data_IF_077966076325
#
_entry.id   IF_077966076325
#
_cell.length_a   1.000
_cell.length_b   1.000
_cell.length_c   1.000
_cell.angle_alpha   90.00
_cell.angle_beta   90.00
_cell.angle_gamma   90.00
#
_symmetry.space_group_name_H-M   'P 1'
#
loop_
_entity.id
_entity.type
_entity.pdbx_description
1 polymer ?
#
# COMPACT_ATOMS: atom_id res chain seq x y z
N UNK A 1 -15.40 1.80 28.23
CA UNK A 1 -15.11 0.92 26.87
C UNK A 1 -15.74 1.49 25.67
N UNK A 2 -15.73 1.05 24.55
CA UNK A 2 -16.64 1.68 23.21
C UNK A 2 -17.44 0.22 23.38
N UNK A 3 -18.88 0.13 22.94
CA UNK A 3 -19.67 -0.77 22.31
C UNK A 3 -18.85 -1.83 21.35
N UNK A 4 -19.12 -3.45 21.23
CA UNK A 4 -18.63 -4.40 20.54
C UNK A 4 -18.62 -3.81 19.15
N UNK A 5 -19.82 -2.92 18.32
CA UNK A 5 -19.96 -2.64 17.20
C UNK A 5 -19.23 -1.46 17.06
N UNK A 6 -19.30 -0.11 17.67
CA UNK A 6 -18.39 0.95 17.79
C UNK A 6 -16.79 0.35 17.25
N UNK A 7 -16.20 -0.47 18.20
CA UNK A 7 -15.41 -1.20 18.03
C UNK A 7 -14.95 -1.99 16.57
N UNK A 8 -16.08 -2.48 16.33
CA UNK A 8 -15.54 -3.37 14.93
C UNK A 8 -15.68 -1.96 13.72
N UNK A 9 -16.78 -1.25 14.06
CA UNK A 9 -16.64 0.17 12.94
C UNK A 9 -15.21 0.81 13.09
N UNK A 10 -14.65 1.16 13.94
CA UNK A 10 -13.64 1.91 14.22
C UNK A 10 -12.48 1.49 13.73
N UNK A 11 -12.28 -0.06 14.13
CA UNK A 11 -10.79 -0.98 14.12
C UNK A 11 -10.43 -2.00 12.92
N UNK A 12 -11.68 -2.12 12.03
CA UNK A 12 -11.56 -2.48 11.21
C UNK A 12 -10.97 -1.93 9.88
N UNK A 13 -9.74 -1.89 9.37
CA UNK A 13 -9.24 -1.58 8.19
C UNK A 13 -8.87 -2.38 6.83
N UNK A 14 -9.74 -3.58 6.76
CA UNK A 14 -9.42 -4.01 5.53
C UNK A 14 -10.17 -3.70 4.45
N UNK A 15 -9.90 -4.21 3.61
CA UNK A 15 -11.19 -3.68 2.19
C UNK A 15 -12.50 -3.74 2.67
N UNK A 16 -13.23 -2.42 1.92
CA UNK A 16 -14.46 -2.92 1.94
C UNK A 16 -15.12 -2.37 4.06
N UNK A 17 -14.04 -2.23 4.37
CA UNK A 17 -14.73 -1.74 5.57
C UNK A 17 -14.43 -0.10 5.84
N UNK A 18 -15.48 0.47 6.81
CA UNK A 18 -15.68 2.25 6.99
C UNK A 18 -14.55 2.91 6.89
N UNK A 19 -13.41 2.49 8.04
CA UNK A 19 -12.45 2.67 8.01
C UNK A 19 -11.37 2.31 7.12
N UNK A 20 -11.26 1.20 6.56
CA UNK A 20 -10.46 0.96 5.34
C UNK A 20 -10.51 1.64 4.32
N UNK A 21 -11.80 2.24 3.59
CA UNK A 21 -12.20 3.02 2.62
C UNK A 21 -11.76 4.29 3.06
N UNK A 22 -11.88 4.71 4.14
CA UNK A 22 -11.50 6.21 4.96
C UNK A 22 -9.55 6.36 4.57
N UNK A 23 -9.43 5.05 5.37
CA UNK A 23 -7.42 5.27 5.22
C UNK A 23 -6.89 5.53 3.50
N UNK A 24 -7.78 4.68 2.86
CA UNK A 24 -7.19 4.86 1.32
C UNK A 24 -7.50 6.13 1.02
N UNK A 25 -8.16 7.34 1.53
CA UNK A 25 -8.39 8.38 1.09
C UNK A 25 -6.59 9.51 1.52
N UNK A 26 -5.94 8.67 2.45
CA UNK A 26 -4.79 9.26 2.72
C UNK A 26 -3.61 8.89 2.47
N UNK A 27 -2.49 9.45 2.16
CA UNK A 27 -0.99 9.35 1.88
C UNK A 27 -0.93 8.23 3.11
N UNK A 28 -0.19 7.24 2.71
CA UNK A 28 0.71 6.51 3.90
C UNK A 28 1.93 6.09 3.20
N UNK A 29 3.14 6.44 4.04
CA UNK A 29 4.75 5.54 3.84
C UNK A 29 4.77 4.12 3.21
N UNK A 30 4.64 3.43 2.33
CA UNK A 30 5.04 2.02 2.15
C UNK A 30 6.47 1.52 1.97
N UNK A 31 7.02 2.42 1.85
CA UNK A 31 8.75 1.80 1.94
C UNK A 31 9.44 3.09 1.99
N UNK A 32 10.50 3.21 2.40
CA UNK A 32 11.81 3.36 2.35
C UNK A 32 12.59 3.90 0.85
N UNK A 33 13.13 4.93 0.54
CA UNK A 33 13.81 4.96 -1.01
C UNK A 33 14.36 4.23 -1.08
N UNK A 34 15.44 4.05 -0.31
CA UNK A 34 17.16 3.30 -0.13
C UNK A 34 16.76 1.70 0.06
N UNK A 35 15.33 1.34 0.28
CA UNK A 35 15.16 -0.24 -0.72
C UNK A 35 14.90 -0.41 -1.71
N UNK A 36 14.99 0.80 -2.68
CA UNK A 36 14.86 0.77 -4.36
C UNK A 36 16.28 1.29 -4.23
N UNK A 37 17.51 0.52 -3.89
CA UNK A 37 18.72 1.46 -4.34
C UNK A 37 19.54 1.32 -5.62
N UNK A 38 18.77 0.77 -6.80
CA UNK A 38 19.21 0.60 -8.24
C UNK A 38 18.22 1.43 -9.13
N UNK A 39 18.33 2.06 -10.29
CA UNK A 39 17.58 2.35 -11.23
C UNK A 39 17.65 1.00 -12.41
N UNK A 40 16.16 0.38 -12.58
CA UNK A 40 16.50 -0.42 -13.17
C UNK A 40 16.11 -1.94 -13.11
N UNK A 41 16.83 -2.09 -10.86
CA UNK A 41 16.72 -2.98 -10.07
C UNK A 41 15.55 -3.56 -9.83
N UNK A 42 16.41 -4.58 -9.25
CA UNK A 42 15.06 -5.86 -8.71
C UNK A 42 13.86 -4.96 -8.27
N UNK A 43 12.68 -5.28 -8.12
CA UNK A 43 11.09 -4.49 -7.71
C UNK A 43 11.04 -5.53 -6.39
N UNK A 44 10.43 -4.92 -5.46
CA UNK A 44 10.06 -5.05 -4.34
C UNK A 44 8.34 -5.77 -4.03
N UNK A 45 8.31 -6.19 -3.49
CA UNK A 45 6.99 -6.86 -3.88
C UNK A 45 6.40 -6.04 -2.15
N UNK A 46 5.55 -5.08 -2.22
CA UNK A 46 4.92 -4.68 -0.76
C UNK A 46 3.48 -5.11 -0.38
N UNK A 47 3.34 -5.21 0.62
CA UNK A 47 1.39 -4.66 1.37
C UNK A 47 1.54 -3.86 2.06
N UNK A 48 0.39 -3.13 1.35
CA UNK A 48 -0.36 -1.90 2.20
C UNK A 48 -1.80 -1.88 2.17
N UNK A 49 -2.27 -2.10 3.42
CA UNK A 49 -3.91 -2.08 3.38
C UNK A 49 -4.42 -3.22 2.94
N UNK A 50 -3.55 -3.92 2.96
CA UNK A 50 -4.59 -5.54 2.50
C UNK A 50 -4.01 -5.92 1.16
N UNK A 51 -3.31 -4.76 0.05
CA UNK A 51 -3.09 -5.02 -1.11
C UNK A 51 -1.64 -5.11 -1.53
N UNK A 52 -1.70 -6.37 -2.63
CA UNK A 52 -0.41 -6.79 -2.66
C UNK A 52 0.29 -5.99 -3.96
N UNK A 53 1.24 -4.99 -3.93
CA UNK A 53 1.29 -4.61 -4.71
C UNK A 53 3.25 -4.50 -5.52
N UNK A 54 3.75 -3.99 -6.16
CA UNK A 54 5.19 -3.87 -6.87
C UNK A 54 5.49 -2.47 -6.53
N UNK A 55 6.82 -2.15 -6.01
CA UNK A 55 7.42 -0.95 -5.83
C UNK A 55 8.52 -1.15 -6.88
N UNK A 56 8.89 0.17 -7.05
CA UNK A 56 10.41 -0.24 -7.76
C UNK A 56 10.85 1.18 -8.11
N UNK A 57 11.99 1.12 -8.97
CA UNK A 57 12.66 2.24 -9.55
C UNK A 57 13.24 2.61 -10.65
N UNK A 58 12.42 3.42 -11.89
CA UNK A 58 12.55 3.35 -12.96
C UNK A 58 13.93 3.86 -13.42
N UNK A 59 14.59 4.20 -14.84
CA UNK A 59 15.56 4.45 -15.24
C UNK A 59 15.96 5.58 -15.32
N UNK A 60 14.87 6.56 -15.05
CA UNK A 60 14.84 8.18 -14.60
C UNK A 60 15.28 8.13 -13.22
N UNK A 61 15.50 6.91 -12.28
CA UNK A 61 15.37 7.24 -11.05
C UNK A 61 14.00 7.54 -9.63
N UNK A 62 12.93 7.47 -10.71
CA UNK A 62 12.01 7.70 -10.31
C UNK A 62 11.75 6.29 -9.36
N UNK A 63 10.72 6.70 -8.16
CA UNK A 63 10.16 5.67 -7.50
C UNK A 63 8.82 5.06 -8.02
N UNK A 64 8.04 4.65 -8.07
CA UNK A 64 6.76 4.09 -8.46
C UNK A 64 6.18 2.77 -7.81
N UNK A 65 5.03 2.83 -7.94
CA UNK A 65 4.05 1.64 -7.33
C UNK A 65 3.13 0.92 -8.65
N UNK A 66 3.10 0.19 -9.11
CA UNK A 66 2.17 -1.09 -9.58
C UNK A 66 1.51 -2.01 -8.94
N UNK A 67 0.32 -2.34 -9.62
CA UNK A 67 -0.19 -3.56 -9.47
C UNK A 67 0.35 -4.66 -9.75
N UNK A 68 0.72 -5.67 -9.21
CA UNK A 68 1.59 -7.32 -9.96
C UNK A 68 1.01 -7.95 -10.88
N UNK A 69 0.03 -6.93 -11.64
CA UNK A 69 -0.79 -7.58 -12.49
C UNK A 69 -0.44 -7.25 -14.26
N UNK A 70 -0.18 -8.13 -15.59
CA UNK A 70 -0.47 -7.41 -16.61
C UNK A 70 -2.13 -7.23 -17.15
N UNK A 71 -2.18 -5.94 -17.47
CA UNK A 71 -3.78 -5.45 -17.93
C UNK A 71 -3.91 -6.27 -19.28
N UNK A 72 -3.05 -6.91 -20.02
CA UNK A 72 -3.32 -8.12 -21.05
C UNK A 72 -4.20 -9.37 -20.36
#
# INVERSE_FOLDING_TARGET
MLSKADNEFLTRAGPGTPMGELLRRFWMPALLSEELPQRDGPQKKIRIMGEDLLAFRDSDGRVGIVEPHCPH
#
